data_IF_037294845971
#
_entry.id   IF_037294845971
#
_cell.length_a   1.000
_cell.length_b   1.000
_cell.length_c   1.000
_cell.angle_alpha   90.00
_cell.angle_beta   90.00
_cell.angle_gamma   90.00
#
_symmetry.space_group_name_H-M   'P 1'
#
loop_
_entity.id
_entity.type
_entity.pdbx_description
1 polymer ?
#
# COMPACT_ATOMS: atom_id res chain seq x y z
N UNK A 1 -24.76 -7.50 26.24
CA UNK A 1 -25.17 -7.46 24.62
C UNK A 1 -23.56 -7.40 24.14
N UNK A 2 -22.61 -8.19 23.75
CA UNK A 2 -21.25 -7.61 22.68
C UNK A 2 -21.81 -7.51 21.75
N UNK A 3 -21.33 -5.73 21.45
CA UNK A 3 -21.39 -5.25 19.89
C UNK A 3 -20.50 -6.06 19.33
N UNK A 4 -20.98 -7.12 18.35
CA UNK A 4 -20.27 -7.47 17.52
C UNK A 4 -19.53 -6.41 16.17
N UNK A 5 -18.72 -5.94 16.77
CA UNK A 5 -17.34 -4.90 15.69
C UNK A 5 -17.70 -5.67 14.38
N UNK A 6 -17.59 -5.17 13.45
CA UNK A 6 -17.72 -5.89 12.00
C UNK A 6 -15.75 -5.44 11.80
N UNK A 7 -14.99 -6.09 12.01
CA UNK A 7 -13.39 -6.30 11.09
C UNK A 7 -13.08 -6.85 10.49
N UNK A 8 -12.25 -6.04 9.29
CA UNK A 8 -11.93 -6.04 8.03
C UNK A 8 -10.57 -6.31 7.88
N UNK A 9 -9.59 -6.89 7.67
CA UNK A 9 -8.65 -7.08 6.80
C UNK A 9 -8.06 -6.40 5.45
N UNK A 10 -7.82 -4.95 5.30
CA UNK A 10 -7.62 -4.77 4.01
C UNK A 10 -5.92 -4.41 3.21
N UNK A 11 -5.09 -4.92 4.46
CA UNK A 11 -3.79 -4.69 4.65
C UNK A 11 -2.78 -6.53 3.84
N UNK A 12 -3.87 -7.49 3.58
CA UNK A 12 -2.90 -8.69 3.34
C UNK A 12 -3.81 -9.12 2.35
N UNK A 13 -3.14 -10.05 1.64
CA UNK A 13 -4.22 -10.20 0.20
C UNK A 13 -4.73 -11.58 0.97
N UNK A 14 -4.28 -12.62 1.94
CA UNK A 14 -5.36 -13.62 2.45
C UNK A 14 -5.32 -13.02 4.26
N UNK A 15 -6.58 -12.98 4.73
CA UNK A 15 -6.46 -11.83 6.44
C UNK A 15 -5.97 -12.87 6.80
N UNK A 16 -5.36 -12.45 7.85
CA UNK A 16 -4.03 -13.19 8.62
C UNK A 16 -4.76 -14.15 9.51
N UNK A 17 -6.09 -13.66 10.08
CA UNK A 17 -6.53 -15.06 10.89
C UNK A 17 -6.79 -16.10 10.17
N UNK A 18 -7.13 -16.02 8.67
CA UNK A 18 -7.47 -17.19 8.05
C UNK A 18 -6.46 -17.75 7.37
N UNK A 19 -5.51 -16.84 7.05
CA UNK A 19 -3.86 -17.55 6.92
C UNK A 19 -3.33 -18.45 7.69
N UNK A 20 -3.01 -18.54 8.84
CA UNK A 20 -3.12 -20.09 9.83
C UNK A 20 -3.79 -19.90 10.90
N UNK A 21 -4.22 -21.23 11.63
CA UNK A 21 -4.81 -21.06 13.21
C UNK A 21 -3.44 -20.61 13.87
N UNK A 22 -2.49 -20.63 13.79
CA UNK A 22 -0.98 -20.50 15.00
C UNK A 22 -0.04 -19.55 14.29
N UNK A 23 0.94 -19.14 15.04
CA UNK A 23 1.89 -19.00 14.80
C UNK A 23 3.07 -19.87 13.65
N UNK A 24 3.43 -19.65 12.42
CA UNK A 24 4.16 -20.59 11.50
C UNK A 24 5.47 -20.56 12.22
N UNK A 25 6.28 -21.69 11.81
CA UNK A 25 7.52 -21.47 12.58
C UNK A 25 8.38 -20.88 11.31
N UNK A 26 8.29 -20.73 10.13
CA UNK A 26 9.34 -20.48 9.08
C UNK A 26 8.59 -20.22 7.84
N UNK A 27 9.16 -19.11 6.79
CA UNK A 27 8.42 -19.30 5.40
C UNK A 27 7.98 -20.46 4.92
N UNK A 28 8.64 -21.74 4.93
CA UNK A 28 7.76 -23.15 4.20
C UNK A 28 6.91 -23.54 5.05
N UNK A 29 6.58 -23.09 6.32
CA UNK A 29 5.08 -23.67 6.79
C UNK A 29 4.16 -23.15 6.51
N UNK A 30 3.74 -21.64 5.99
CA UNK A 30 3.10 -20.31 5.61
C UNK A 30 2.91 -20.38 4.27
N UNK A 31 3.84 -20.58 3.51
CA UNK A 31 3.70 -20.30 2.04
C UNK A 31 2.83 -21.08 1.26
N UNK A 32 2.58 -22.41 1.82
CA UNK A 32 1.68 -23.53 1.13
C UNK A 32 0.58 -23.12 1.46
N UNK A 33 0.20 -22.80 2.30
CA UNK A 33 -1.27 -22.20 3.40
C UNK A 33 -2.04 -20.70 2.54
N UNK A 34 -0.72 -20.07 2.40
CA UNK A 34 -0.89 -18.49 1.83
C UNK A 34 -1.68 -18.78 -0.12
N UNK A 35 -0.30 -19.63 -0.52
CA UNK A 35 -0.57 -20.17 -1.60
C UNK A 35 -1.88 -20.69 -2.46
N UNK A 36 -2.14 -21.97 -1.56
CA UNK A 36 -3.90 -22.63 -1.46
C UNK A 36 -4.80 -21.45 -1.27
N UNK A 37 -5.21 -20.79 -0.32
CA UNK A 37 -6.06 -19.46 -0.18
C UNK A 37 -5.91 -18.53 -1.37
N UNK A 38 -5.01 -18.35 -2.19
CA UNK A 38 -4.77 -16.98 -2.65
C UNK A 38 -5.11 -17.20 -4.28
N UNK A 39 -5.65 -18.47 -4.39
CA UNK A 39 -6.34 -19.18 -5.52
C UNK A 39 -7.68 -18.46 -6.03
N UNK A 40 -8.72 -18.40 -4.40
CA UNK A 40 -9.66 -17.93 -4.11
C UNK A 40 -9.62 -16.26 -3.97
N UNK A 41 -8.79 -16.19 -3.40
CA UNK A 41 -8.59 -14.26 -2.67
C UNK A 41 -7.84 -13.35 -3.74
N UNK A 42 -7.23 -13.50 -4.07
CA UNK A 42 -6.06 -13.36 -5.11
C UNK A 42 -7.07 -12.58 -6.32
N UNK A 43 -8.12 -11.77 -6.18
CA UNK A 43 -9.13 -11.36 -7.33
C UNK A 43 -8.88 -9.80 -7.85
N UNK A 44 -9.51 -9.18 -8.45
CA UNK A 44 -9.42 -7.62 -8.51
C UNK A 44 -10.00 -7.14 -7.81
N UNK A 45 -10.36 -5.84 -7.08
CA UNK A 45 -10.88 -4.89 -6.59
C UNK A 45 -12.55 -4.63 -7.29
N UNK A 46 -13.80 -4.86 -6.28
CA UNK A 46 -14.65 -3.99 -7.52
C UNK A 46 -14.29 -2.67 -7.74
N UNK A 47 -14.84 -1.64 -8.05
CA UNK A 47 -15.03 -0.22 -8.32
C UNK A 47 -15.71 0.09 -7.17
N UNK A 48 -15.28 1.59 -6.78
CA UNK A 48 -15.69 1.98 -5.27
C UNK A 48 -16.98 3.08 -6.06
N UNK A 49 -17.89 2.45 -5.19
CA UNK A 49 -19.42 2.93 -5.46
C UNK A 49 -19.37 4.18 -4.48
N UNK A 50 -20.24 5.10 -5.30
CA UNK A 50 -20.20 6.39 -4.13
C UNK A 50 -21.73 6.25 -3.40
N UNK A 51 -21.91 6.69 -2.47
CA UNK A 51 -22.74 6.25 -1.61
C UNK A 51 -24.31 7.25 -2.19
N UNK A 52 -25.28 7.07 -2.17
CA UNK A 52 -26.46 7.69 -2.42
C UNK A 52 -27.06 8.84 -2.03
N UNK A 53 -26.26 8.86 -0.41
CA UNK A 53 -26.63 9.68 0.57
C UNK A 53 -25.36 10.55 0.80
N UNK A 54 -25.35 12.19 0.58
CA UNK A 54 -24.09 12.82 0.73
C UNK A 54 -23.65 12.83 1.93
N UNK A 55 -22.67 12.54 2.48
CA UNK A 55 -21.56 12.55 4.03
C UNK A 55 -21.17 13.92 3.63
N UNK A 56 -21.65 14.89 5.14
CA UNK A 56 -21.18 16.67 5.50
C UNK A 56 -20.18 16.02 6.03
N UNK A 57 -18.55 16.14 6.31
CA UNK A 57 -17.45 15.94 7.05
C UNK A 57 -17.25 17.45 6.92
N UNK A 58 -17.06 17.73 8.30
CA UNK A 58 -16.08 19.10 8.41
C UNK A 58 -15.01 19.21 7.70
N UNK A 59 -14.45 20.32 7.45
CA UNK A 59 -12.80 20.45 6.35
C UNK A 59 -11.95 20.54 8.04
N UNK A 60 -10.66 19.65 7.72
CA UNK A 60 -10.00 19.53 8.10
C UNK A 60 -8.80 20.50 8.45
N UNK A 61 -8.43 21.08 9.74
CA UNK A 61 -7.74 22.23 9.77
C UNK A 61 -6.11 21.42 9.68
N UNK A 62 -5.26 21.34 8.80
CA UNK A 62 -3.91 20.64 9.04
C UNK A 62 -3.00 21.53 9.48
N UNK A 63 -3.51 22.77 9.50
CA UNK A 63 -2.12 23.73 9.79
C UNK A 63 -2.40 23.65 11.55
N UNK A 64 -3.43 23.47 12.02
CA UNK A 64 -3.97 23.22 13.46
C UNK A 64 -3.12 21.99 13.66
N UNK A 65 -3.41 21.35 13.35
CA UNK A 65 -3.32 19.63 13.20
C UNK A 65 -1.33 19.60 13.07
N UNK A 66 -0.78 19.96 12.38
CA UNK A 66 0.68 20.54 12.05
C UNK A 66 1.55 21.05 13.40
N UNK A 67 0.57 22.62 13.78
CA UNK A 67 0.92 23.11 14.89
C UNK A 67 0.81 22.12 16.48
N UNK A 68 0.22 21.40 16.35
CA UNK A 68 0.00 20.20 17.68
C UNK A 68 0.97 19.37 17.90
N UNK A 69 2.00 19.43 16.85
CA UNK A 69 2.96 18.35 16.99
C UNK A 69 4.02 18.84 17.15
N UNK A 70 4.12 20.52 17.17
CA UNK A 70 5.77 20.68 17.90
C UNK A 70 5.87 20.58 19.18
N UNK A 71 6.84 20.13 19.49
CA UNK A 71 7.92 19.93 21.08
C UNK A 71 7.09 18.76 21.26
N UNK A 72 6.02 17.85 20.64
CA UNK A 72 5.51 16.46 20.95
C UNK A 72 6.16 15.20 20.15
N UNK A 73 6.68 15.74 19.20
CA UNK A 73 7.44 14.82 18.22
C UNK A 73 8.90 15.28 18.44
N UNK A 74 10.07 14.13 17.77
CA UNK A 74 11.37 14.57 17.91
C UNK A 74 11.23 15.44 16.15
N UNK A 75 11.89 16.56 16.53
CA UNK A 75 11.97 17.63 15.39
C UNK A 75 13.41 17.08 15.01
N UNK A 76 14.32 16.70 15.62
CA UNK A 76 15.65 16.34 15.06
C UNK A 76 15.42 15.14 14.29
N UNK A 77 15.00 14.59 13.83
CA UNK A 77 14.24 13.58 12.53
C UNK A 77 13.78 14.74 11.25
N UNK A 78 15.04 14.75 10.46
CA UNK A 78 14.35 15.76 9.02
C UNK A 78 13.28 14.88 7.99
N UNK A 79 12.48 15.38 7.39
CA UNK A 79 11.65 14.85 6.64
C UNK A 79 12.36 13.95 5.53
N UNK A 80 11.91 12.97 5.20
CA UNK A 80 12.81 12.10 4.06
C UNK A 80 12.61 12.92 2.42
N UNK A 81 13.80 13.49 2.14
CA UNK A 81 13.36 14.24 0.60
C UNK A 81 13.07 13.11 -0.25
N UNK A 82 13.43 11.87 -0.32
CA UNK A 82 13.28 11.09 -1.21
C UNK A 82 11.92 10.23 -1.52
N UNK A 83 11.40 9.83 -0.50
CA UNK A 83 9.84 9.16 -0.20
C UNK A 83 8.93 10.54 0.09
N UNK A 84 8.19 10.63 -1.00
CA UNK A 84 6.74 12.34 -1.13
C UNK A 84 5.36 10.92 -0.40
N UNK A 85 4.85 11.47 0.59
CA UNK A 85 3.64 11.03 1.09
C UNK A 85 2.93 10.75 -0.12
N UNK A 86 1.40 9.66 0.36
CA UNK A 86 0.27 9.39 -0.49
C UNK A 86 -0.37 8.26 -1.95
N UNK A 87 -0.69 8.20 -1.99
CA UNK A 87 -1.18 7.01 -2.47
C UNK A 87 -0.67 7.53 -4.15
N UNK A 88 -0.41 8.32 -4.82
CA UNK A 88 -0.22 8.73 -6.36
C UNK A 88 1.62 8.91 -6.16
N UNK A 89 2.29 8.86 -4.85
CA UNK A 89 3.65 8.96 -4.92
C UNK A 89 4.26 7.45 -5.02
N UNK A 90 3.16 6.70 -3.96
CA UNK A 90 3.05 5.30 -3.82
C UNK A 90 2.97 4.58 -4.98
N UNK A 91 1.94 4.69 -5.87
CA UNK A 91 2.49 4.28 -7.48
C UNK A 91 2.72 4.87 -8.35
N UNK A 92 3.33 5.90 -8.40
CA UNK A 92 4.40 5.84 -9.30
C UNK A 92 5.64 5.40 -8.83
N UNK A 93 6.09 5.19 -7.90
CA UNK A 93 7.01 4.31 -7.52
C UNK A 93 6.97 2.43 -7.69
N UNK A 94 5.93 2.34 -7.22
CA UNK A 94 5.36 1.27 -7.69
C UNK A 94 6.10 0.82 -9.00
N UNK A 95 5.60 1.63 -10.31
CA UNK A 95 5.21 1.76 -11.64
C UNK A 95 7.17 1.80 -12.22
N UNK A 96 7.72 2.96 -11.31
CA UNK A 96 8.98 3.05 -11.63
C UNK A 96 9.96 1.46 -11.40
N UNK A 97 9.41 0.96 -10.50
CA UNK A 97 10.02 -0.40 -9.77
C UNK A 97 9.83 -1.41 -11.16
N UNK A 98 8.93 -1.82 -11.02
CA UNK A 98 8.24 -2.64 -12.25
C UNK A 98 8.64 -2.52 -13.38
N UNK A 99 9.18 -0.81 -13.97
CA UNK A 99 10.04 -0.99 -15.20
C UNK A 99 11.15 -0.97 -15.76
N UNK A 100 12.10 -0.02 -14.59
CA UNK A 100 13.63 -0.21 -14.26
C UNK A 100 14.11 -1.23 -14.09
N UNK A 101 13.69 -1.83 -12.46
CA UNK A 101 14.33 -2.48 -11.37
C UNK A 101 14.01 -3.69 -11.40
N UNK A 102 12.74 -4.24 -11.60
CA UNK A 102 12.73 -5.78 -11.47
C UNK A 102 13.40 -7.12 -12.17
N UNK A 103 13.55 -6.44 -13.26
CA UNK A 103 14.46 -7.53 -14.25
C UNK A 103 15.71 -7.02 -13.06
N UNK A 104 16.06 -6.94 -12.52
CA UNK A 104 17.49 -6.62 -11.81
C UNK A 104 17.34 -6.99 -9.76
N UNK A 105 16.21 -7.07 -9.94
CA UNK A 105 15.68 -7.73 -8.28
C UNK A 105 16.48 -8.66 -7.93
N UNK A 106 16.15 -9.65 -8.33
CA UNK A 106 16.71 -11.13 -8.32
C UNK A 106 18.36 -10.96 -7.96
N UNK A 107 18.82 -10.85 -8.93
CA UNK A 107 20.35 -10.51 -9.05
C UNK A 107 21.14 -9.68 -7.78
N UNK A 108 20.26 -8.65 -7.54
CA UNK A 108 21.15 -7.32 -6.79
C UNK A 108 20.03 -7.04 -5.56
N UNK A 109 19.22 -7.56 -5.16
CA UNK A 109 18.65 -7.26 -4.13
C UNK A 109 19.11 -7.60 -2.76
N UNK A 110 20.51 -8.02 -2.65
CA UNK A 110 21.05 -8.15 -1.38
C UNK A 110 22.93 -7.57 -1.90
N UNK A 111 22.33 -6.64 -2.36
CA UNK A 111 23.84 -5.28 -3.13
C UNK A 111 23.56 -4.29 -2.80
N UNK A 112 24.25 -3.39 -1.56
CA UNK A 112 23.28 -2.01 -0.91
C UNK A 112 24.08 -1.01 -2.13
N UNK A 113 25.32 -1.54 -2.76
CA UNK A 113 25.61 -0.65 -3.62
C UNK A 113 24.63 0.08 -4.97
N UNK A 114 23.80 -1.54 -5.51
CA UNK A 114 23.02 -1.50 -6.33
C UNK A 114 21.99 -0.65 -6.08
N UNK A 115 21.26 0.03 -6.54
CA UNK A 115 19.63 0.52 -6.68
C UNK A 115 18.89 -0.52 -7.16
N UNK A 116 18.63 -1.61 -6.96
CA UNK A 116 18.18 -2.62 -7.51
C UNK A 116 16.69 -2.96 -6.41
N UNK A 117 16.56 -2.22 -5.15
CA UNK A 117 15.05 -2.43 -4.42
C UNK A 117 13.74 -1.58 -5.01
N UNK A 118 12.70 -2.28 -4.36
CA UNK A 118 11.60 -1.19 -4.68
C UNK A 118 11.02 -0.14 -4.16
N UNK A 119 12.27 0.20 -2.88
CA UNK A 119 11.95 1.19 -2.16
C UNK A 119 10.45 1.42 -1.63
N UNK A 120 9.13 0.88 -1.89
CA UNK A 120 8.21 0.46 -1.62
C UNK A 120 7.79 0.27 -0.07
N UNK A 121 8.32 0.18 0.73
CA UNK A 121 8.02 0.39 2.18
C UNK A 121 7.88 1.18 3.16
N UNK A 122 7.72 2.46 2.27
CA UNK A 122 7.40 3.34 3.23
C UNK A 122 5.82 3.81 2.79
N UNK A 123 5.30 3.59 1.46
CA UNK A 123 3.80 3.49 1.02
C UNK A 123 3.08 2.25 1.43
N UNK A 124 3.96 1.13 1.46
CA UNK A 124 3.10 -0.11 1.99
C UNK A 124 2.93 0.02 3.28
N UNK A 125 3.58 0.77 4.49
CA UNK A 125 3.22 1.03 5.75
C UNK A 125 2.28 1.52 6.12
N UNK A 126 2.33 2.70 5.56
CA UNK A 126 0.64 3.47 5.42
C UNK A 126 -0.46 3.27 4.63
N UNK A 127 -0.12 2.05 4.13
CA UNK A 127 -1.21 1.80 3.04
C UNK A 127 -2.20 2.09 2.08
N UNK A 128 -0.75 2.94 1.54
CA UNK A 128 -0.58 4.44 0.00
C UNK A 128 -0.44 3.69 -0.93
N UNK A 129 -0.34 2.22 -1.21
CA UNK A 129 -0.12 1.11 -2.45
C UNK A 129 -1.88 0.51 -2.26
N UNK A 130 -1.97 0.52 -3.85
CA UNK A 130 -3.33 -0.90 -4.14
C UNK A 130 -2.15 -1.73 -3.46
N UNK A 131 -3.03 -2.69 -2.87
CA UNK A 131 -3.02 -4.14 -2.87
C UNK A 131 -2.80 -5.04 -4.25
N UNK A 132 -1.87 -6.04 -4.10
CA UNK A 132 -1.44 -6.30 -5.81
C UNK A 132 -3.08 -6.91 -6.64
N UNK A 133 -2.94 -6.28 -7.20
CA UNK A 133 -4.00 -7.06 -8.57
C UNK A 133 -3.44 -7.78 -9.37
N UNK A 134 -4.49 -8.43 -10.18
CA UNK A 134 -4.30 -9.37 -11.38
C UNK A 134 -3.72 -8.45 -12.22
N UNK A 135 -4.34 -7.23 -12.86
CA UNK A 135 -4.01 -6.68 -14.02
C UNK A 135 -3.32 -5.41 -13.94
N UNK A 136 -1.72 -5.14 -13.46
CA UNK A 136 -1.24 -3.72 -13.59
C UNK A 136 -1.40 -2.98 -15.17
N UNK A 137 -2.42 -4.02 -15.86
CA UNK A 137 -2.15 -3.19 -17.17
C UNK A 137 -3.13 -1.64 -17.38
N UNK A 138 -4.35 -1.82 -16.29
CA UNK A 138 -5.37 -1.24 -16.55
C UNK A 138 -5.14 0.13 -16.03
N UNK A 139 -3.62 0.31 -15.35
CA UNK A 139 -3.56 1.58 -14.33
C UNK A 139 -2.79 2.37 -15.42
N UNK A 140 -1.74 2.14 -16.20
CA UNK A 140 -1.15 3.13 -17.21
C UNK A 140 -2.03 3.36 -17.65
N UNK A 141 -3.43 3.25 -18.29
CA UNK A 141 -4.73 3.67 -19.14
C UNK A 141 -5.30 5.16 -17.97
N UNK A 142 -5.40 4.38 -16.28
CA UNK A 142 -5.93 5.53 -15.64
C UNK A 142 -4.68 6.91 -15.63
N UNK A 143 -3.51 6.67 -15.31
CA UNK A 143 -2.54 7.24 -14.96
C UNK A 143 -2.10 8.37 -16.47
N UNK A 144 -2.56 7.98 -17.47
CA UNK A 144 -2.31 8.69 -18.71
C UNK A 144 -3.87 9.67 -18.96
N UNK A 145 -4.66 9.56 -18.02
CA UNK A 145 -5.88 10.02 -18.00
C UNK A 145 -6.14 11.02 -16.30
N UNK A 146 -5.25 10.52 -15.88
CA UNK A 146 -5.03 11.74 -14.54
C UNK A 146 -3.49 12.85 -14.95
N UNK A 147 -3.11 12.18 -16.06
CA UNK A 147 -1.67 13.31 -16.61
C UNK A 147 -2.93 14.16 -17.55
N UNK A 148 -3.54 14.07 -17.96
CA UNK A 148 -4.46 15.14 -19.13
C UNK A 148 -5.94 16.02 -18.16
N UNK A 149 -5.86 15.59 -17.26
CA UNK A 149 -6.45 16.19 -16.40
C UNK A 149 -5.80 17.65 -15.49
N UNK A 150 -4.51 17.88 -15.54
CA UNK A 150 -3.78 18.40 -14.85
C UNK A 150 -3.21 19.53 -16.37
N UNK A 151 -2.73 19.15 -17.78
CA UNK A 151 -3.12 20.09 -18.90
C UNK A 151 -4.12 21.22 -18.75
#
# INVERSE_FOLDING_TARGET
MSHIGLKVDAHNVVPAWIASEKLEYGARTIRGKLHDKAKDLFTDFPPVICHPSPSRSEAVDWKAIKESLVGVVDESVEPVTWAKGGCKAGLAQLFSFLRHRLRVYARNRNDPTKRALSNLSPWLHFGCTPAPRKEAKRWQTSLDIMDGLIA
#
